data_IF_327175059997
#
_entry.id   IF_327175059997
#
_cell.length_a   1.000
_cell.length_b   1.000
_cell.length_c   1.000
_cell.angle_alpha   90.00
_cell.angle_beta   90.00
_cell.angle_gamma   90.00
#
_symmetry.space_group_name_H-M   'P 1'
#
loop_
_entity.id
_entity.type
_entity.pdbx_description
1 polymer ?
#
# COMPACT_ATOMS: atom_id res chain seq x y z
N UNK A 1 -23.87 -15.01 51.41
CA UNK A 1 -24.09 -15.92 50.38
C UNK A 1 -24.61 -14.91 48.74
N UNK A 2 -23.55 -13.77 48.09
CA UNK A 2 -24.12 -13.15 47.32
C UNK A 2 -23.16 -13.73 46.32
N UNK A 3 -23.61 -13.96 44.85
CA UNK A 3 -23.02 -14.08 43.73
C UNK A 3 -22.97 -13.04 42.97
N UNK A 4 -21.74 -13.11 42.73
CA UNK A 4 -21.47 -11.66 41.83
C UNK A 4 -21.22 -12.62 40.54
N UNK A 5 -21.97 -12.64 39.71
CA UNK A 5 -22.05 -12.92 38.45
C UNK A 5 -20.96 -11.68 37.27
N UNK A 6 -19.70 -12.48 37.65
CA UNK A 6 -18.68 -11.62 36.72
C UNK A 6 -18.39 -12.25 35.50
N UNK A 7 -19.72 -12.31 34.40
CA UNK A 7 -19.27 -12.45 33.11
C UNK A 7 -18.42 -11.09 32.59
N UNK A 8 -17.00 -11.24 32.00
CA UNK A 8 -16.44 -10.60 31.31
C UNK A 8 -16.69 -10.57 29.89
N UNK A 9 -17.75 -9.96 29.43
CA UNK A 9 -17.83 -9.10 27.99
C UNK A 9 -16.48 -9.56 27.10
N UNK A 10 -16.76 -10.08 26.22
CA UNK A 10 -14.93 -9.37 25.49
C UNK A 10 -15.35 -8.45 24.73
N UNK A 11 -14.17 -7.44 24.97
CA UNK A 11 -14.35 -6.39 24.89
C UNK A 11 -13.71 -6.33 23.33
N UNK A 12 -14.95 -6.26 22.18
CA UNK A 12 -14.81 -6.16 20.93
C UNK A 12 -13.79 -4.82 20.43
N UNK A 13 -12.45 -4.91 19.91
CA UNK A 13 -11.94 -4.18 19.69
C UNK A 13 -13.19 -2.50 18.74
N UNK A 14 -12.68 -1.81 19.22
CA UNK A 14 -13.15 -1.04 18.31
C UNK A 14 -12.56 -0.60 17.17
N UNK A 15 -13.65 -0.16 16.06
CA UNK A 15 -13.80 -0.28 14.47
C UNK A 15 -14.66 -1.60 13.81
N UNK A 16 -15.71 -1.30 13.31
CA UNK A 16 -15.72 -2.70 12.75
C UNK A 16 -15.16 -2.97 11.18
N UNK A 17 -13.93 -4.21 11.48
CA UNK A 17 -13.40 -4.38 10.46
C UNK A 17 -14.06 -5.51 9.39
N UNK A 18 -15.19 -5.13 9.58
CA UNK A 18 -16.17 -5.71 8.46
C UNK A 18 -16.13 -5.02 7.12
N UNK A 19 -16.45 -3.66 7.09
CA UNK A 19 -16.63 -3.02 6.05
C UNK A 19 -15.06 -3.21 5.31
N UNK A 20 -14.38 -2.97 5.47
CA UNK A 20 -13.19 -2.80 4.76
C UNK A 20 -12.99 -4.22 3.52
N UNK A 21 -13.25 -5.44 4.29
CA UNK A 21 -13.57 -6.65 3.77
C UNK A 21 -14.53 -7.09 2.53
N UNK A 22 -15.57 -6.13 2.75
CA UNK A 22 -17.13 -6.09 1.77
C UNK A 22 -16.25 -4.93 0.92
N UNK A 23 -15.57 -4.16 1.27
CA UNK A 23 -15.04 -3.40 0.53
C UNK A 23 -14.06 -3.98 -1.36
N UNK A 24 -13.02 -4.54 0.04
CA UNK A 24 -12.30 -5.81 -1.11
C UNK A 24 -13.03 -6.91 -1.36
N UNK A 25 -14.17 -7.20 -1.08
CA UNK A 25 -14.84 -8.22 -1.66
C UNK A 25 -15.35 -7.24 -3.22
N UNK A 26 -15.80 -6.61 -3.28
CA UNK A 26 -16.56 -5.77 -4.19
C UNK A 26 -15.61 -5.36 -5.01
N UNK A 27 -14.44 -5.05 -4.58
CA UNK A 27 -13.14 -4.62 -5.18
C UNK A 27 -12.70 -5.76 -6.43
N UNK A 28 -12.69 -7.30 -5.73
CA UNK A 28 -12.55 -8.68 -6.47
C UNK A 28 -13.23 -9.09 -7.69
N UNK A 29 -14.86 -8.52 -6.85
CA UNK A 29 -16.30 -8.81 -7.74
C UNK A 29 -16.00 -8.29 -8.78
N UNK A 30 -15.58 -6.94 -8.93
CA UNK A 30 -15.37 -5.96 -10.24
C UNK A 30 -14.61 -6.24 -11.00
N UNK A 31 -13.28 -6.65 -10.29
CA UNK A 31 -12.39 -6.83 -11.43
C UNK A 31 -12.24 -7.77 -12.00
N UNK A 32 -13.21 -9.08 -11.68
CA UNK A 32 -13.70 -10.34 -12.42
C UNK A 32 -14.17 -9.86 -13.68
N UNK A 33 -15.43 -9.09 -13.24
CA UNK A 33 -16.18 -8.68 -14.07
C UNK A 33 -14.98 -7.66 -15.41
N UNK A 34 -14.83 -7.30 -15.05
CA UNK A 34 -13.92 -6.17 -15.91
C UNK A 34 -13.75 -6.60 -17.52
N UNK A 35 -12.80 -8.00 -17.64
CA UNK A 35 -12.62 -8.27 -18.35
C UNK A 35 -13.78 -8.40 -19.37
N UNK A 36 -15.49 -8.52 -18.69
CA UNK A 36 -16.49 -8.98 -19.69
C UNK A 36 -17.61 -8.15 -19.81
N UNK A 37 -16.39 -6.90 -19.35
CA UNK A 37 -17.56 -5.67 -19.76
C UNK A 37 -16.87 -4.88 -21.13
N UNK A 38 -17.27 -3.75 -21.71
CA UNK A 38 -17.00 -3.11 -23.08
C UNK A 38 -17.35 -1.65 -22.53
N UNK A 39 -16.49 -0.57 -23.39
CA UNK A 39 -17.26 0.88 -23.45
C UNK A 39 -17.62 1.38 -22.60
N UNK A 40 -18.69 2.48 -22.38
CA UNK A 40 -19.12 2.71 -21.03
C UNK A 40 -19.13 1.95 -19.69
N UNK A 41 -19.49 1.18 -20.07
CA UNK A 41 -19.69 0.25 -18.87
C UNK A 41 -18.03 -0.53 -18.20
N UNK A 42 -16.93 -0.83 -19.27
CA UNK A 42 -16.20 -1.09 -18.68
C UNK A 42 -15.36 0.47 -18.08
N UNK A 43 -15.85 1.49 -18.24
CA UNK A 43 -16.04 2.86 -17.53
C UNK A 43 -16.35 3.00 -16.06
N UNK A 44 -17.53 2.91 -16.12
CA UNK A 44 -18.11 2.54 -15.09
C UNK A 44 -17.81 1.53 -14.17
N UNK A 45 -17.16 0.04 -14.38
CA UNK A 45 -16.79 -1.13 -13.60
C UNK A 45 -15.42 -0.70 -13.28
N UNK A 46 -14.64 0.31 -13.56
CA UNK A 46 -12.84 0.99 -13.76
C UNK A 46 -13.18 1.89 -12.41
N UNK A 47 -13.93 2.16 -12.29
CA UNK A 47 -14.45 3.83 -11.26
C UNK A 47 -14.82 2.87 -10.44
N UNK A 48 -15.79 2.28 -10.34
CA UNK A 48 -16.59 1.25 -9.19
C UNK A 48 -15.27 0.71 -8.74
N UNK A 49 -14.60 -0.15 -9.17
CA UNK A 49 -13.28 -0.75 -8.58
C UNK A 49 -12.45 -0.09 -7.81
N UNK A 50 -11.77 1.61 -8.27
CA UNK A 50 -11.21 1.93 -7.69
C UNK A 50 -11.58 2.93 -6.12
N UNK A 51 -13.42 3.61 -6.36
CA UNK A 51 -14.19 3.62 -5.58
C UNK A 51 -14.24 2.76 -4.12
N UNK A 52 -14.23 1.41 -4.61
CA UNK A 52 -14.36 -0.05 -3.79
C UNK A 52 -12.94 0.00 -3.11
N UNK A 53 -11.93 -0.19 -4.02
CA UNK A 53 -10.00 -0.12 -3.50
C UNK A 53 -9.77 0.84 -2.66
N UNK A 54 -10.31 1.85 -2.92
CA UNK A 54 -9.73 3.26 -2.15
C UNK A 54 -10.71 2.95 -0.63
N UNK A 55 -12.24 2.90 -0.63
CA UNK A 55 -12.57 2.43 0.70
C UNK A 55 -12.01 1.05 1.56
N UNK A 56 -11.57 -0.09 0.50
CA UNK A 56 -11.20 -1.04 1.26
C UNK A 56 -9.76 -0.62 2.26
N UNK A 57 -9.05 0.44 1.28
CA UNK A 57 -7.25 0.59 1.50
C UNK A 57 -7.70 1.56 3.31
N UNK A 58 -8.39 2.20 2.51
CA UNK A 58 -8.89 3.58 3.82
C UNK A 58 -9.39 3.39 4.99
N UNK A 59 -10.12 1.98 4.72
CA UNK A 59 -10.71 1.78 5.86
C UNK A 59 -10.14 0.94 6.97
N UNK A 60 -9.54 0.00 6.00
CA UNK A 60 -7.74 -1.09 6.29
C UNK A 60 -7.28 0.12 7.54
N UNK A 61 -6.63 1.04 7.10
CA UNK A 61 -6.03 1.90 7.44
C UNK A 61 -6.80 2.70 8.91
N UNK A 62 -7.83 3.33 8.40
CA UNK A 62 -8.62 3.45 9.96
C UNK A 62 -8.81 2.50 11.07
N UNK A 63 -8.86 1.06 10.83
CA UNK A 63 -9.19 -0.05 11.58
C UNK A 63 -7.83 -0.05 12.30
N UNK A 64 -6.53 -0.09 11.79
CA UNK A 64 -4.81 -0.28 12.13
C UNK A 64 -4.79 1.30 12.45
N UNK A 65 -4.74 2.29 12.48
CA UNK A 65 -4.18 3.47 12.76
C UNK A 65 -4.99 4.39 13.37
N UNK A 66 -6.70 4.66 13.02
CA UNK A 66 -7.78 5.53 13.37
C UNK A 66 -7.79 6.28 12.40
N UNK A 67 -9.05 6.80 12.61
CA UNK A 67 -9.62 7.54 11.45
C UNK A 67 -9.06 8.97 11.13
N UNK A 68 -8.34 9.76 11.83
CA UNK A 68 -7.79 10.36 11.83
C UNK A 68 -6.46 10.42 11.14
N UNK A 69 -5.08 9.57 11.28
CA UNK A 69 -4.11 8.95 10.34
C UNK A 69 -4.40 8.38 8.75
N UNK A 70 -6.09 7.67 9.10
CA UNK A 70 -6.13 7.04 7.94
C UNK A 70 -6.57 8.31 6.72
N UNK A 71 -7.61 9.57 6.90
CA UNK A 71 -7.68 10.29 6.63
C UNK A 71 -6.50 11.54 5.74
N UNK A 72 -5.52 11.55 7.06
CA UNK A 72 -4.36 12.07 6.83
C UNK A 72 -3.35 11.55 5.43
N UNK A 73 -3.69 10.23 5.85
CA UNK A 73 -2.61 9.37 4.65
C UNK A 73 -3.91 9.17 3.51
N UNK A 74 -4.85 9.30 3.38
CA UNK A 74 -5.48 9.23 2.16
C UNK A 74 -5.47 10.59 1.39
N UNK A 75 -5.31 11.49 2.35
CA UNK A 75 -5.09 13.24 2.05
C UNK A 75 -3.91 13.10 1.27
N UNK A 76 -2.60 12.86 2.24
CA UNK A 76 -1.47 12.72 1.24
C UNK A 76 -0.97 12.00 0.21
N UNK A 77 -1.32 10.69 0.25
CA UNK A 77 -1.72 10.08 -1.06
C UNK A 77 -2.64 10.50 -2.29
N UNK A 78 -3.47 11.21 -2.35
CA UNK A 78 -4.24 11.98 -3.57
C UNK A 78 -3.67 13.28 -3.46
N UNK A 79 -3.36 13.77 -3.03
CA UNK A 79 -2.57 15.29 -3.32
C UNK A 79 -1.06 15.06 -3.79
N UNK A 80 -0.61 14.41 -3.60
CA UNK A 80 0.94 13.73 -4.19
C UNK A 80 0.68 13.30 -5.07
N UNK A 81 -0.99 12.08 -5.74
CA UNK A 81 -1.14 11.83 -7.27
C UNK A 81 -1.31 13.10 -7.68
N UNK A 82 -2.20 13.81 -7.28
CA UNK A 82 -3.08 15.25 -8.10
C UNK A 82 -2.02 15.74 -8.50
N UNK A 83 -1.07 16.28 -7.99
CA UNK A 83 0.13 17.18 -8.38
C UNK A 83 0.89 16.67 -9.34
N UNK A 84 1.90 15.14 -8.62
CA UNK A 84 2.42 15.00 -9.93
C UNK A 84 1.88 14.72 -11.31
N UNK A 85 0.65 14.23 -11.50
CA UNK A 85 -0.14 13.80 -12.52
C UNK A 85 -0.46 15.55 -13.16
N UNK A 86 -1.20 16.17 -12.45
CA UNK A 86 -1.30 17.90 -12.95
C UNK A 86 -0.12 18.59 -13.86
N UNK A 87 0.83 18.00 -13.01
CA UNK A 87 2.39 18.43 -13.36
C UNK A 87 2.71 17.86 -14.84
N UNK A 88 2.58 16.27 -14.44
CA UNK A 88 2.63 15.55 -15.56
C UNK A 88 1.82 15.82 -16.98
N UNK A 89 0.65 16.30 -16.93
CA UNK A 89 -0.78 16.27 -18.03
C UNK A 89 -0.30 17.67 -18.62
N UNK A 90 0.13 18.82 -17.80
CA UNK A 90 0.88 19.93 -18.29
C UNK A 90 2.23 20.24 -19.11
N UNK A 91 3.18 19.36 -18.79
CA UNK A 91 4.31 19.52 -18.63
C UNK A 91 5.11 18.14 -18.99
N UNK A 92 4.68 16.90 -19.68
CA UNK A 92 5.14 16.14 -20.05
C UNK A 92 6.33 15.75 -18.65
N UNK A 93 6.47 16.37 -17.92
CA UNK A 93 7.26 15.64 -16.80
C UNK A 93 6.50 15.21 -15.45
N UNK A 94 6.68 13.71 -14.84
CA UNK A 94 7.68 12.85 -15.00
C UNK A 94 7.64 11.80 -15.97
N UNK A 95 6.20 11.71 -16.29
CA UNK A 95 5.34 10.78 -17.40
C UNK A 95 5.78 10.79 -18.69
N UNK A 96 6.10 11.70 -19.36
CA UNK A 96 6.34 11.86 -20.91
C UNK A 96 5.17 12.48 -21.20
N UNK A 97 4.21 13.12 -22.75
CA UNK A 97 3.92 13.55 -22.85
C UNK A 97 2.50 12.72 -23.02
N UNK A 98 1.52 13.16 -22.34
CA UNK A 98 0.36 12.48 -22.78
C UNK A 98 -0.97 13.33 -22.23
N UNK A 99 -1.92 12.61 -22.58
CA UNK A 99 -3.68 13.09 -22.77
C UNK A 99 -4.32 12.20 -21.73
N UNK A 100 -4.97 12.89 -21.19
CA UNK A 100 -6.25 12.05 -20.45
C UNK A 100 -7.44 11.92 -21.44
N UNK A 101 -8.59 10.79 -21.59
CA UNK A 101 -9.51 10.86 -22.24
C UNK A 101 -10.52 11.59 -21.47
N UNK A 102 -12.31 11.14 -22.17
CA UNK A 102 -13.30 11.62 -21.14
C UNK A 102 -13.96 10.41 -20.60
N UNK A 103 -13.40 9.39 -20.80
CA UNK A 103 -14.67 8.49 -20.54
C UNK A 103 -14.19 7.93 -18.88
N UNK A 104 -13.44 8.53 -18.35
CA UNK A 104 -13.43 8.28 -16.67
C UNK A 104 -13.55 9.53 -15.55
N UNK A 105 -14.84 10.45 -16.17
CA UNK A 105 -15.63 11.03 -15.61
C UNK A 105 -14.78 12.32 -15.35
N UNK A 106 -15.81 13.29 -14.61
CA UNK A 106 -14.88 14.71 -14.58
C UNK A 106 -13.54 14.76 -14.17
N UNK A 107 -12.70 15.79 -14.38
CA UNK A 107 -11.62 16.28 -14.41
C UNK A 107 -11.35 17.76 -13.26
N UNK A 108 -10.05 17.32 -12.56
CA UNK A 108 -9.80 18.31 -11.64
C UNK A 108 -8.47 18.59 -12.06
N UNK A 109 -7.81 20.09 -12.72
CA UNK A 109 -6.95 20.66 -12.94
C UNK A 109 -5.75 19.69 -14.38
N UNK A 110 -7.28 18.86 -15.41
CA UNK A 110 -6.92 18.03 -16.19
C UNK A 110 -6.77 16.48 -16.06
N UNK A 111 -6.78 16.17 -14.74
CA UNK A 111 -6.48 15.42 -14.61
C UNK A 111 -8.17 14.37 -14.24
N UNK A 112 -8.45 13.31 -14.45
CA UNK A 112 -9.50 12.70 -13.83
C UNK A 112 -9.90 12.34 -12.16
N UNK A 113 -10.89 12.69 -11.85
CA UNK A 113 -10.68 12.38 -10.34
C UNK A 113 -10.88 11.00 -9.71
N UNK A 114 -11.36 10.33 -10.47
CA UNK A 114 -10.37 8.86 -9.49
C UNK A 114 -9.25 8.68 -9.74
N UNK A 115 -8.20 9.40 -10.55
CA UNK A 115 -6.87 9.03 -10.75
C UNK A 115 -6.04 9.44 -8.96
N UNK A 116 -6.41 10.39 -8.14
CA UNK A 116 -6.02 10.57 -7.16
C UNK A 116 -6.26 9.50 -5.82
N UNK A 117 -7.65 8.88 -6.28
CA UNK A 117 -8.33 7.98 -5.41
C UNK A 117 -7.53 6.45 -5.65
N UNK A 118 -6.76 6.20 -7.85
CA UNK A 118 -6.21 5.34 -7.49
C UNK A 118 -5.05 5.10 -7.14
N UNK A 119 -4.54 6.92 -6.85
CA UNK A 119 -3.20 6.52 -5.64
C UNK A 119 -3.15 6.37 -4.66
N UNK A 120 -3.42 6.78 -4.14
CA UNK A 120 -4.58 6.44 -2.40
C UNK A 120 -4.98 4.83 -2.82
N UNK A 121 -5.17 4.05 -3.23
CA UNK A 121 -5.94 3.12 -3.58
C UNK A 121 -4.52 2.13 -3.37
N UNK A 122 -3.54 2.05 -3.87
CA UNK A 122 -2.60 1.08 -4.23
C UNK A 122 -1.77 1.80 -3.47
N UNK A 123 -1.42 2.93 -2.83
CA UNK A 123 -0.45 3.50 -2.35
C UNK A 123 -0.09 2.88 -0.73
N UNK A 124 -1.49 2.80 -0.23
CA UNK A 124 -1.59 2.07 1.16
C UNK A 124 -1.58 0.58 1.15
N UNK A 125 -1.56 -0.34 0.25
CA UNK A 125 -1.19 -1.71 -0.24
C UNK A 125 0.64 -0.81 -0.19
N UNK A 126 1.28 -0.48 -1.13
CA UNK A 126 2.56 -0.67 -1.34
C UNK A 126 3.76 0.01 -0.01
N UNK A 127 2.84 0.70 0.37
CA UNK A 127 3.33 0.95 1.67
C UNK A 127 3.26 -0.29 2.80
N UNK A 128 2.63 -1.31 2.51
CA UNK A 128 2.65 -1.89 4.43
C UNK A 128 3.50 -2.79 3.58
N UNK A 129 3.50 -3.03 2.28
CA UNK A 129 4.79 -4.09 1.76
C UNK A 129 5.74 -3.51 1.86
N UNK A 130 6.32 -2.25 1.76
CA UNK A 130 6.70 -1.30 2.05
C UNK A 130 7.74 -1.86 3.62
N UNK A 131 6.94 -1.22 4.46
CA UNK A 131 7.02 -1.33 5.96
C UNK A 131 7.58 -3.23 6.13
N UNK A 132 6.72 -4.05 5.50
CA UNK A 132 7.35 -5.77 5.59
C UNK A 132 8.36 -5.80 5.11
N UNK A 133 8.98 -5.28 3.87
CA UNK A 133 10.00 -5.38 3.38
C UNK A 133 11.53 -4.46 4.60
N UNK A 134 11.22 -3.56 5.30
CA UNK A 134 11.87 -2.42 6.14
C UNK A 134 12.02 -3.93 7.45
N UNK A 135 11.21 -4.27 7.85
CA UNK A 135 10.81 -5.11 9.12
C UNK A 135 12.04 -6.05 9.22
N UNK A 136 12.25 -6.59 8.00
CA UNK A 136 13.28 -7.81 7.80
C UNK A 136 14.58 -7.04 7.47
N UNK A 137 14.82 -6.17 7.38
CA UNK A 137 16.09 -5.32 7.84
C UNK A 137 16.89 -5.74 9.38
N UNK A 138 18.26 -5.84 9.25
CA UNK A 138 19.18 -6.27 10.54
C UNK A 138 18.81 -5.60 12.11
N UNK A 139 18.86 -5.90 12.88
CA UNK A 139 17.84 -5.12 14.13
C UNK A 139 18.80 -3.77 14.66
N UNK A 140 20.17 -4.19 14.03
CA UNK A 140 20.96 -2.44 13.90
C UNK A 140 20.38 -1.33 12.74
N UNK A 141 19.97 -1.66 11.90
CA UNK A 141 19.03 -1.25 11.00
C UNK A 141 18.89 0.85 11.35
N UNK A 142 19.21 1.85 11.14
CA UNK A 142 18.54 3.00 11.58
C UNK A 142 17.37 3.21 11.28
N UNK A 143 17.04 3.84 11.87
CA UNK A 143 15.15 4.61 11.22
C UNK A 143 15.16 5.25 9.50
N UNK A 144 16.54 5.66 9.17
CA UNK A 144 16.39 6.63 8.19
C UNK A 144 16.48 5.35 7.06
N UNK A 145 17.42 4.42 7.30
CA UNK A 145 17.22 2.99 6.28
C UNK A 145 15.92 2.33 6.01
N UNK A 146 15.43 2.18 7.29
CA UNK A 146 13.97 1.58 7.22
C UNK A 146 13.35 2.28 6.39
N UNK A 147 13.41 3.53 6.63
CA UNK A 147 12.11 4.70 5.83
C UNK A 147 12.66 4.46 4.28
N UNK A 148 13.81 4.59 4.27
CA UNK A 148 14.35 4.53 2.64
C UNK A 148 14.03 3.08 1.74
N UNK A 149 14.40 2.21 2.62
CA UNK A 149 13.94 0.86 2.23
C UNK A 149 11.99 0.79 1.75
N UNK A 150 11.30 1.44 2.91
CA UNK A 150 10.15 1.89 2.71
C UNK A 150 9.73 2.28 2.03
N UNK A 151 10.22 3.31 1.50
CA UNK A 151 9.98 4.64 0.21
C UNK A 151 10.50 4.06 -1.10
N UNK A 152 11.62 3.42 -1.26
CA UNK A 152 11.82 2.66 -2.51
C UNK A 152 10.74 1.13 -2.90
N UNK A 153 10.84 0.81 -1.38
CA UNK A 153 9.99 -0.78 -2.08
C UNK A 153 8.48 -0.40 -2.34
N UNK A 154 7.97 0.61 -1.97
CA UNK A 154 6.61 0.81 -2.06
C UNK A 154 6.77 2.14 -3.62
N UNK A 155 7.53 2.67 -3.90
CA UNK A 155 7.64 3.36 -5.15
C UNK A 155 7.88 2.26 -6.06
N UNK A 156 8.76 1.10 -6.25
CA UNK A 156 9.20 0.29 -7.11
C UNK A 156 7.74 -0.67 -7.00
N UNK A 157 7.14 -0.84 -5.96
CA UNK A 157 5.53 -1.52 -6.13
C UNK A 157 4.26 -0.83 -6.98
N UNK A 158 4.38 0.69 -6.97
CA UNK A 158 3.72 1.20 -7.72
C UNK A 158 4.09 1.23 -8.81
N UNK A 159 5.26 1.13 -9.65
CA UNK A 159 5.94 1.14 -10.73
C UNK A 159 5.01 -0.26 -11.44
N UNK A 160 5.49 -1.56 -10.37
CA UNK A 160 5.44 -2.80 -11.05
C UNK A 160 3.77 -2.82 -11.18
N UNK A 161 3.08 -2.10 -10.67
CA UNK A 161 1.48 -2.00 -10.81
C UNK A 161 1.23 -1.60 -12.49
N UNK A 162 1.92 -0.26 -12.22
CA UNK A 162 1.70 0.74 -13.44
C UNK A 162 1.99 -0.51 -14.76
N UNK A 163 2.87 -1.11 -14.85
CA UNK A 163 3.31 -2.37 -16.28
C UNK A 163 2.28 -3.00 -16.31
N UNK A 164 1.24 -3.02 -15.82
CA UNK A 164 0.05 -3.81 -15.80
C UNK A 164 -1.26 -2.88 -16.17
N UNK A 165 -1.35 -1.38 -15.20
CA UNK A 165 -2.32 -0.67 -15.84
C UNK A 165 -2.28 0.58 -16.76
N UNK A 166 -1.13 0.64 -17.31
CA UNK A 166 -1.06 1.85 -18.30
C UNK A 166 -1.32 1.17 -20.43
N UNK A 167 -0.59 0.06 -20.15
CA UNK A 167 -1.19 -0.90 -21.16
C UNK A 167 -2.50 -1.50 -21.21
N UNK A 168 -3.71 -1.30 -20.33
CA UNK A 168 -4.77 -1.53 -20.14
C UNK A 168 -5.78 -0.19 -19.86
N UNK A 169 -5.69 0.95 -20.02
CA UNK A 169 -5.91 2.07 -19.50
C UNK A 169 -5.65 2.29 -21.19
N UNK A 170 -4.63 2.35 -21.78
CA UNK A 170 -4.31 2.98 -23.38
C UNK A 170 -4.75 2.29 -24.45
N UNK A 171 -5.47 0.61 -23.66
CA UNK A 171 -5.99 0.21 -25.03
C UNK A 171 -7.64 0.43 -25.17
N UNK A 172 -8.05 1.06 -23.62
CA UNK A 172 -9.22 1.38 -23.16
C UNK A 172 -9.31 3.49 -23.93
N UNK A 173 -8.87 3.78 -24.42
CA UNK A 173 -8.33 5.13 -24.99
C UNK A 173 -8.77 6.02 -23.74
N UNK A 174 -8.39 5.42 -22.50
CA UNK A 174 -8.46 6.40 -21.06
C UNK A 174 -7.32 7.46 -20.97
N UNK A 175 -6.05 7.13 -21.45
CA UNK A 175 -4.93 8.04 -21.77
C UNK A 175 -4.50 7.74 -23.07
N UNK A 176 -3.41 8.21 -23.34
CA UNK A 176 -2.40 7.85 -24.72
C UNK A 176 -1.35 9.32 -24.55
N UNK A 177 -0.19 8.32 -25.00
CA UNK A 177 1.27 9.22 -25.23
C UNK A 177 1.16 9.70 -26.32
N UNK A 178 1.64 11.16 -26.56
CA UNK A 178 2.27 11.20 -27.66
C UNK A 178 3.58 10.52 -28.35
N UNK A 179 3.87 9.82 -29.60
CA UNK A 179 4.88 9.17 -29.66
C UNK A 179 6.18 9.98 -29.68
N UNK A 180 7.03 9.21 -28.56
CA UNK A 180 8.58 9.18 -28.62
C UNK A 180 9.72 8.70 -27.77
N UNK A 181 10.53 7.98 -28.74
CA UNK A 181 11.53 7.49 -27.87
C UNK A 181 11.37 6.33 -26.78
N UNK A 182 12.40 5.57 -26.51
CA UNK A 182 11.97 3.95 -25.90
C UNK A 182 10.98 4.25 -25.25
N UNK A 183 10.05 2.73 -25.50
CA UNK A 183 9.35 2.38 -24.73
C UNK A 183 9.15 0.87 -24.25
N UNK A 184 8.48 0.46 -23.41
CA UNK A 184 7.83 -0.82 -22.55
C UNK A 184 6.71 -1.28 -23.01
N UNK A 185 6.27 -2.05 -24.26
CA UNK A 185 4.61 -2.31 -23.78
C UNK A 185 4.00 -0.85 -24.81
N UNK A 186 4.98 -0.54 -25.47
CA UNK A 186 3.79 1.36 -26.16
C UNK A 186 4.26 2.29 -24.88
N UNK A 187 4.64 2.33 -24.18
CA UNK A 187 4.40 3.54 -23.17
C UNK A 187 6.03 3.73 -22.26
N UNK A 188 5.74 5.08 -22.40
CA UNK A 188 7.49 5.66 -22.74
C UNK A 188 8.68 5.38 -21.65
N UNK A 189 9.79 4.91 -21.46
CA UNK A 189 10.40 4.59 -20.40
C UNK A 189 10.52 5.72 -19.40
N UNK A 190 10.52 6.93 -19.57
CA UNK A 190 10.08 7.94 -18.39
C UNK A 190 9.32 8.00 -17.83
N UNK A 191 7.99 7.49 -18.35
CA UNK A 191 6.89 6.76 -17.18
C UNK A 191 7.64 6.15 -16.05
N UNK A 192 7.88 5.06 -15.77
CA UNK A 192 8.31 4.02 -15.07
C UNK A 192 9.56 4.78 -14.23
N UNK A 193 10.19 5.35 -14.88
CA UNK A 193 10.87 6.77 -14.04
C UNK A 193 10.04 7.78 -13.19
N UNK A 194 9.09 8.00 -13.77
CA UNK A 194 8.18 9.10 -13.30
C UNK A 194 7.66 8.03 -12.40
N UNK A 195 6.67 7.23 -12.22
CA UNK A 195 6.09 6.10 -11.20
C UNK A 195 6.96 5.68 -10.22
N UNK A 196 8.20 5.50 -10.38
CA UNK A 196 8.99 5.06 -9.08
C UNK A 196 9.69 6.43 -8.35
N UNK A 197 10.09 7.34 -9.20
CA UNK A 197 10.09 8.81 -8.01
C UNK A 197 9.12 9.07 -7.43
N UNK A 198 7.69 9.39 -8.23
CA UNK A 198 6.61 9.96 -7.42
C UNK A 198 5.80 8.98 -6.49
N UNK A 199 6.31 7.45 -6.77
CA UNK A 199 5.77 6.71 -5.52
C UNK A 199 6.60 6.95 -4.71
N UNK A 200 7.83 6.61 -4.98
CA UNK A 200 8.85 6.34 -3.81
C UNK A 200 8.64 8.10 -2.68
N UNK A 201 8.41 9.04 -3.52
CA UNK A 201 8.01 10.26 -2.63
C UNK A 201 6.57 9.81 -2.33
N UNK A 202 5.44 9.56 -2.56
CA UNK A 202 3.79 9.10 -2.08
C UNK A 202 4.47 8.28 -0.93
N UNK A 203 5.25 7.22 -1.00
CA UNK A 203 5.22 6.58 0.21
C UNK A 203 6.14 6.91 1.06
N UNK A 204 6.97 7.69 0.92
CA UNK A 204 7.97 8.15 1.63
C UNK A 204 7.74 9.28 2.55
N UNK A 205 6.77 9.92 2.39
CA UNK A 205 5.74 11.06 2.79
C UNK A 205 4.67 10.26 3.56
N UNK A 206 4.25 9.19 3.61
CA UNK A 206 3.45 8.33 4.13
C UNK A 206 4.06 7.81 5.30
N UNK A 207 5.07 7.33 4.99
CA UNK A 207 6.02 6.83 5.99
C UNK A 207 6.42 7.42 6.85
N UNK A 208 6.69 8.97 6.48
CA UNK A 208 7.55 10.19 7.95
C UNK A 208 6.18 10.80 8.33
N UNK A 209 4.50 10.29 8.45
CA UNK A 209 3.83 10.79 9.31
C UNK A 209 3.60 10.20 10.94
N UNK A 210 3.63 11.52 11.85
CA UNK A 210 3.95 11.18 12.76
C UNK A 210 3.30 10.72 13.60
N UNK A 211 3.88 9.47 14.42
CA UNK A 211 3.07 8.57 15.43
C UNK A 211 2.60 9.00 16.44
N UNK A 212 1.47 8.99 16.99
CA UNK A 212 0.28 9.79 18.28
C UNK A 212 1.47 9.73 19.61
N UNK A 213 2.09 8.32 19.64
CA UNK A 213 2.76 8.49 20.84
C UNK A 213 3.79 9.25 21.56
N UNK A 214 4.29 9.78 20.13
CA UNK A 214 5.32 11.12 19.83
C UNK A 214 4.69 12.44 21.05
N UNK A 215 3.45 12.76 20.08
CA UNK A 215 3.18 13.92 20.47
C UNK A 215 2.32 13.73 22.09
N UNK A 216 2.02 12.62 22.36
CA UNK A 216 1.24 12.79 23.67
C UNK A 216 2.53 13.04 24.63
N UNK A 217 3.74 12.39 24.38
CA UNK A 217 4.46 12.79 24.89
C UNK A 217 5.40 14.05 25.21
N UNK A 218 5.03 15.19 24.07
CA UNK A 218 5.75 16.61 24.16
C UNK A 218 4.39 17.39 24.93
N UNK A 219 3.57 17.18 24.85
CA UNK A 219 2.20 17.51 25.68
C UNK A 219 2.31 17.51 27.58
N UNK A 220 3.21 16.22 27.89
CA UNK A 220 3.42 16.20 29.31
C UNK A 220 4.44 17.15 29.52
N UNK A 221 4.58 18.17 29.80
CA UNK A 221 5.50 18.93 30.50
C UNK A 221 5.99 18.28 32.06
N UNK A 222 7.00 18.60 32.41
CA UNK A 222 7.90 18.45 33.23
C UNK A 222 7.23 18.45 34.86
N UNK A 223 6.07 18.26 35.41
CA UNK A 223 5.31 17.98 36.90
C UNK A 223 6.63 16.92 37.66
N UNK A 224 7.11 17.46 38.95
CA UNK A 224 8.36 17.17 39.56
C UNK A 224 7.75 15.80 40.44
N UNK A 225 8.51 15.42 40.66
CA UNK A 225 8.66 14.07 41.09
C UNK A 225 8.44 13.94 42.82
N UNK A 226 8.26 12.29 43.20
CA UNK A 226 7.97 12.40 44.08
C UNK A 226 7.51 10.90 44.42
N UNK A 227 8.73 9.63 45.01
CA UNK A 227 9.04 8.34 45.70
C UNK A 227 8.00 8.01 44.97
N UNK A 228 9.25 6.39 45.34
CA UNK A 228 8.92 5.02 45.86
C UNK A 228 7.64 3.95 44.83
N UNK A 229 8.29 2.67 44.17
CA UNK A 229 8.04 1.37 44.64
C UNK A 229 8.76 0.81 43.45
N UNK A 230 10.20 0.18 44.07
CA UNK A 230 10.28 -0.93 43.29
C UNK A 230 9.44 -2.79 43.84
N UNK A 231 8.98 -2.79 42.19
CA UNK A 231 8.01 -3.75 42.00
C UNK A 231 8.65 -4.60 40.97
N UNK A 232 8.90 -5.68 40.57
CA UNK A 232 9.34 -6.73 39.15
C UNK A 232 8.37 -6.53 37.99
N UNK A 233 8.77 -5.69 36.90
CA UNK A 233 7.16 -5.34 36.27
C UNK A 233 7.98 -6.41 35.24
N UNK A 234 7.41 -7.66 35.23
CA UNK A 234 7.73 -8.26 33.94
C UNK A 234 7.49 -7.65 32.53
N UNK A 235 8.16 -7.27 32.01
CA UNK A 235 7.96 -6.24 30.50
C UNK A 235 7.52 -6.79 29.67
N UNK A 236 6.19 -7.74 29.88
CA UNK A 236 5.40 -7.89 28.56
C UNK A 236 5.05 -6.70 27.65
N UNK A 237 6.85 -6.49 26.89
CA UNK A 237 6.50 -6.19 25.39
C UNK A 237 5.46 -6.66 24.81
N UNK A 238 4.56 -5.29 24.95
CA UNK A 238 3.43 -6.01 23.95
C UNK A 238 4.26 -6.78 22.38
N UNK A 239 3.86 -7.99 22.44
CA UNK A 239 3.58 -8.20 20.71
C UNK A 239 2.64 -8.05 20.07
N UNK A 240 3.41 -6.91 19.42
CA UNK A 240 2.28 -5.83 18.38
C UNK A 240 1.45 -6.99 17.70
N UNK A 241 0.17 -6.83 17.38
CA UNK A 241 -0.71 -7.15 16.43
C UNK A 241 -0.19 -7.12 14.90
N UNK A 242 1.06 -7.10 14.92
CA UNK A 242 1.59 -6.76 13.63
C UNK A 242 1.15 -7.60 12.63
N UNK A 243 0.60 -8.67 12.56
CA UNK A 243 0.35 -9.79 11.78
C UNK A 243 -1.14 -9.54 11.06
N UNK A 244 -2.24 -8.85 12.14
CA UNK A 244 -3.51 -8.55 11.65
C UNK A 244 -3.72 -7.26 10.56
N UNK A 245 -2.88 -6.36 11.16
CA UNK A 245 -2.79 -5.12 10.33
C UNK A 245 -2.78 -5.34 9.03
N UNK A 246 -1.82 -5.98 8.63
CA UNK A 246 -1.19 -6.10 7.11
C UNK A 246 -1.83 -6.74 6.27
N UNK A 247 -2.81 -7.19 6.71
CA UNK A 247 -3.50 -8.89 5.82
C UNK A 247 -4.73 -8.46 4.51
N UNK A 248 -5.27 -7.39 5.31
CA UNK A 248 -6.15 -7.00 3.88
C UNK A 248 -5.15 -6.16 3.10
N UNK A 249 -4.40 -4.88 3.23
CA UNK A 249 -3.35 -4.43 2.24
C UNK A 249 -2.36 -5.84 1.55
N UNK A 250 -2.49 -6.65 1.85
CA UNK A 250 -1.47 -7.62 1.48
C UNK A 250 -2.13 -8.35 0.20
N UNK A 251 -3.81 -8.69 1.07
CA UNK A 251 -4.24 -10.08 -0.35
C UNK A 251 -5.01 -8.78 -1.39
N UNK A 252 -5.21 -7.61 -0.74
CA UNK A 252 -5.18 -6.78 -2.35
C UNK A 252 -4.23 -6.84 -3.19
N UNK A 253 -3.27 -6.37 -2.43
CA UNK A 253 -1.52 -6.78 -3.48
C UNK A 253 -1.95 -7.79 -4.03
N UNK A 254 -1.86 -9.27 -3.27
CA UNK A 254 -1.64 -10.34 -4.03
C UNK A 254 -2.73 -10.41 -4.91
N UNK A 255 -4.08 -10.42 -4.97
CA UNK A 255 -4.90 -10.28 -5.56
C UNK A 255 -4.63 -9.60 -7.22
N UNK A 256 -3.88 -8.64 -7.03
CA UNK A 256 -3.86 -7.82 -7.99
C UNK A 256 -2.89 -8.14 -8.68
N UNK A 257 -1.87 -8.53 -8.22
CA UNK A 257 -0.83 -9.68 -8.92
C UNK A 257 -1.21 -10.32 -9.97
N UNK A 258 -1.96 -11.66 -9.30
CA UNK A 258 -2.54 -12.56 -9.69
C UNK A 258 -3.54 -12.06 -10.72
N UNK A 259 -4.50 -11.55 -10.58
CA UNK A 259 -5.48 -11.01 -11.42
C UNK A 259 -5.07 -10.15 -12.61
N UNK A 260 -4.00 -8.93 -12.86
CA UNK A 260 -3.59 -8.83 -13.67
C UNK A 260 -2.31 -9.44 -14.43
N UNK A 261 -1.85 -10.74 -13.92
CA UNK A 261 -1.48 -11.59 -14.78
C UNK A 261 -2.42 -12.30 -15.59
N UNK A 262 -3.36 -13.09 -14.93
CA UNK A 262 -4.08 -13.85 -15.48
C UNK A 262 -4.91 -13.46 -16.55
N UNK A 263 -5.44 -11.85 -16.25
CA UNK A 263 -6.71 -11.26 -17.25
C UNK A 263 -5.53 -10.78 -18.35
N UNK A 264 -4.13 -10.48 -18.40
CA UNK A 264 -3.49 -10.13 -19.25
C UNK A 264 -3.14 -11.86 -20.34
N UNK A 265 -3.07 -12.97 -19.89
CA UNK A 265 -2.57 -14.07 -20.51
C UNK A 265 -3.86 -14.62 -21.30
N UNK A 266 -5.04 -14.49 -20.08
CA UNK A 266 -6.27 -15.35 -20.62
C UNK A 266 -7.44 -14.60 -21.36
N UNK A 267 -7.35 -13.11 -21.21
CA UNK A 267 -8.86 -12.17 -21.76
C UNK A 267 -7.84 -11.23 -22.71
N UNK A 268 -6.98 -10.39 -22.16
CA UNK A 268 -6.38 -9.31 -22.81
C UNK A 268 -5.04 -9.66 -24.45
N UNK A 269 -4.79 -10.91 -24.07
CA UNK A 269 -4.03 -11.47 -25.16
C UNK A 269 -2.67 -10.52 -25.12
N UNK A 270 -2.24 -10.36 -23.65
CA UNK A 270 -0.91 -9.84 -23.74
C UNK A 270 0.37 -10.60 -22.92
N UNK A 271 1.00 -11.20 -22.79
CA UNK A 271 1.94 -11.96 -22.34
C UNK A 271 3.02 -11.01 -22.30
N UNK A 272 3.10 -10.14 -22.96
CA UNK A 272 4.25 -9.65 -22.55
C UNK A 272 4.40 -8.60 -21.53
N UNK A 273 2.99 -7.96 -21.04
CA UNK A 273 2.69 -7.55 -20.27
C UNK A 273 2.67 -8.26 -19.08
N UNK A 274 2.03 -8.97 -19.11
CA UNK A 274 1.96 -10.14 -17.99
C UNK A 274 3.40 -10.58 -17.50
N UNK A 275 4.27 -10.90 -18.78
CA UNK A 275 5.50 -11.23 -18.11
C UNK A 275 6.26 -10.13 -17.33
N UNK A 276 6.37 -9.01 -17.94
CA UNK A 276 7.27 -7.27 -17.24
C UNK A 276 6.72 -7.00 -16.03
N UNK A 277 5.34 -7.03 -15.93
CA UNK A 277 4.63 -6.65 -14.82
C UNK A 277 4.78 -7.77 -13.61
N UNK A 278 4.30 -8.79 -14.38
CA UNK A 278 4.49 -10.19 -13.39
C UNK A 278 6.08 -10.54 -12.90
N UNK A 279 7.08 -10.29 -12.99
CA UNK A 279 8.33 -10.65 -12.87
C UNK A 279 8.61 -9.20 -11.85
N UNK A 280 8.20 -7.92 -12.21
CA UNK A 280 8.83 -7.00 -11.50
C UNK A 280 7.63 -6.69 -9.70
N UNK A 281 6.61 -7.29 -10.31
CA UNK A 281 5.63 -7.26 -8.99
C UNK A 281 6.18 -8.81 -8.12
N UNK A 282 5.98 -9.70 -8.79
CA UNK A 282 6.55 -10.92 -8.04
C UNK A 282 7.75 -11.17 -7.13
N UNK A 283 8.57 -10.30 -7.59
CA UNK A 283 10.01 -10.11 -7.10
C UNK A 283 9.69 -9.25 -5.84
N UNK A 284 8.67 -8.15 -5.86
CA UNK A 284 8.53 -7.37 -4.93
C UNK A 284 7.91 -7.99 -3.45
N UNK A 285 6.63 -8.88 -3.68
CA UNK A 285 5.99 -9.50 -3.27
C UNK A 285 6.64 -10.90 -2.65
N UNK A 286 7.60 -11.27 -3.11
CA UNK A 286 8.83 -12.32 -2.77
C UNK A 286 9.56 -11.98 -1.56
N UNK A 287 10.32 -10.81 -1.88
CA UNK A 287 10.73 -10.33 -0.64
C UNK A 287 10.02 -10.26 0.52
N UNK A 288 8.65 -9.91 0.41
CA UNK A 288 7.79 -9.60 1.46
C UNK A 288 7.48 -10.70 1.92
N UNK A 289 7.54 -11.76 1.52
CA UNK A 289 7.08 -12.94 2.12
C UNK A 289 8.16 -14.23 2.37
N UNK A 290 9.80 -13.73 2.07
CA UNK A 290 10.48 -15.40 2.23
C UNK A 290 10.23 -15.43 3.94
N UNK A 291 10.98 -16.45 4.26
CA UNK A 291 10.66 -16.38 5.83
C UNK A 291 11.96 -16.11 6.13
N UNK A 292 11.88 -15.29 7.18
CA UNK A 292 13.28 -15.08 7.63
C UNK A 292 14.34 -15.44 8.07
N UNK A 293 15.35 -15.00 8.03
CA UNK A 293 16.26 -15.86 8.79
C UNK A 293 16.94 -15.93 10.16
N UNK A 294 16.11 -16.87 10.81
CA UNK A 294 16.23 -17.19 11.90
C UNK A 294 17.43 -17.41 12.22
N UNK A 295 18.12 -16.39 13.12
CA UNK A 295 19.88 -16.36 13.22
C UNK A 295 19.88 -18.22 14.18
N UNK A 296 20.77 -18.61 13.24
CA UNK A 296 21.63 -20.30 13.74
C UNK A 296 22.47 -19.84 14.91
N UNK A 297 21.72 -19.29 16.39
CA UNK A 297 22.29 -18.39 17.26
C UNK A 297 21.66 -19.30 19.01
N UNK A 298 21.65 -20.78 18.77
CA UNK A 298 21.55 -21.59 19.63
C UNK A 298 22.57 -22.37 19.85
N UNK A 299 24.15 -22.19 19.89
CA UNK A 299 25.37 -22.98 19.85
C UNK A 299 25.51 -22.57 21.25
N UNK A 300 25.79 -23.69 22.16
CA UNK A 300 26.98 -23.80 23.17
C UNK A 300 26.94 -23.15 24.52
N UNK A 301 26.16 -23.73 25.55
CA UNK A 301 26.47 -23.82 26.50
C UNK A 301 25.47 -24.93 27.46
N UNK A 302 25.29 -26.37 26.90
CA UNK A 302 25.57 -27.37 28.14
C UNK A 302 26.71 -28.27 27.61
N UNK A 303 27.91 -28.02 28.28
CA UNK A 303 28.87 -29.00 28.64
C UNK A 303 29.97 -28.47 29.60
N UNK A 304 29.92 -28.45 30.85
CA UNK A 304 31.29 -28.62 31.46
C UNK A 304 30.87 -28.53 33.02
N UNK A 305 29.96 -29.53 33.36
CA UNK A 305 29.66 -29.50 35.16
C UNK A 305 30.32 -30.89 35.34
N UNK A 306 31.46 -31.59 35.28
CA UNK A 306 31.77 -33.12 35.73
C UNK A 306 33.25 -33.13 35.73
N UNK A 307 33.82 -32.50 36.87
CA UNK A 307 35.62 -32.56 37.01
C UNK A 307 35.57 -32.15 38.21
#
# INVERSE_FOLDING_TARGET
>A
MVWRSGVSRPAWPGGSTVLPWLAAAATIGLQICYPLTSGDQRATVTVLSVLAFCTASVGAAAAAQGLGRAVAAASVASATGLIAESVGVHTGWPFGDYTYGGALGPKLVGVPVVVPLAWTMMGLPALALGHRCAARLRAGAGAGTRWAVTALVGGATLTAWDFFLDPQMVAEGYWSWSSGGPAINGIPVSNAAGWLLVGTVLTGALAALPDRATASRSTSGPTAASHTAAGPAGSNSTGSNSTGSDRLPMTLLGWTYLSSVLANLAFFGRPGVALVGGVAMGVLLGLGVLPGRRGAARGGNLARSDA
#
